data_IF_147943985251
#
_entry.id   IF_147943985251
#
_cell.length_a   1.000
_cell.length_b   1.000
_cell.length_c   1.000
_cell.angle_alpha   90.00
_cell.angle_beta   90.00
_cell.angle_gamma   90.00
#
_symmetry.space_group_name_H-M   'P 1'
#
loop_
_entity.id
_entity.type
_entity.pdbx_description
1 polymer ?
#
# COMPACT_ATOMS: atom_id res chain seq x y z
N UNK A 1 11.95 -1.40 -16.00
CA UNK A 1 12.08 -2.01 -14.18
C UNK A 1 11.33 -1.26 -13.58
N UNK A 2 10.70 -1.77 -12.66
CA UNK A 2 9.29 -1.09 -11.51
C UNK A 2 10.53 -1.02 -9.97
N UNK A 3 10.65 0.40 -9.66
CA UNK A 3 11.17 -0.02 -8.18
C UNK A 3 10.82 0.10 -7.42
N UNK A 4 10.53 -0.63 -6.22
CA UNK A 4 9.64 -0.66 -5.14
C UNK A 4 9.98 -0.74 -3.62
N UNK A 5 9.61 -0.10 -3.10
CA UNK A 5 9.88 -0.06 -1.56
C UNK A 5 8.74 -0.60 -0.79
N UNK A 6 9.07 -1.82 0.17
CA UNK A 6 8.14 -2.78 0.84
C UNK A 6 7.92 -2.09 2.45
N UNK A 7 6.84 -2.17 2.80
CA UNK A 7 6.33 -1.81 4.84
C UNK A 7 5.82 -2.86 4.85
N UNK A 8 6.15 -4.13 5.79
CA UNK A 8 5.62 -4.88 6.32
C UNK A 8 6.24 -5.66 7.74
N UNK A 9 5.55 -5.90 8.84
CA UNK A 9 5.84 -5.73 10.15
C UNK A 9 6.31 -7.54 9.97
N UNK A 10 5.12 -8.52 9.17
CA UNK A 10 5.91 -9.73 9.39
C UNK A 10 6.61 -10.29 8.68
N UNK A 11 7.91 -10.57 9.12
CA UNK A 11 9.13 -10.99 8.27
C UNK A 11 9.12 -11.73 7.42
N UNK A 12 8.28 -13.08 7.72
CA UNK A 12 8.26 -14.16 6.88
C UNK A 12 6.82 -13.72 6.01
N UNK A 13 6.26 -12.71 5.90
CA UNK A 13 5.57 -12.48 4.77
C UNK A 13 6.00 -11.79 3.78
N UNK A 14 7.63 -10.26 4.79
CA UNK A 14 7.90 -9.49 3.70
C UNK A 14 9.38 -10.23 3.12
N UNK A 15 9.34 -11.07 3.46
CA UNK A 15 10.47 -12.35 3.05
C UNK A 15 10.55 -13.05 2.01
N UNK A 16 8.89 -13.74 1.72
CA UNK A 16 7.99 -14.21 0.73
C UNK A 16 7.59 -13.45 -0.05
N UNK A 17 7.34 -11.87 -0.24
CA UNK A 17 7.16 -11.14 -1.28
C UNK A 17 8.58 -10.77 -1.83
N UNK A 18 9.60 -10.23 -0.84
CA UNK A 18 10.54 -10.32 -1.37
C UNK A 18 11.11 -11.46 -2.64
N UNK A 19 11.11 -12.54 -2.14
CA UNK A 19 11.76 -13.27 -2.86
C UNK A 19 10.78 -14.01 -4.06
N UNK A 20 9.23 -13.27 -4.48
CA UNK A 20 8.16 -13.50 -5.18
C UNK A 20 8.66 -12.31 -5.88
N UNK A 21 8.43 -11.20 -5.38
CA UNK A 21 8.72 -9.90 -6.69
C UNK A 21 10.47 -10.02 -7.27
N UNK A 22 11.47 -10.43 -6.37
CA UNK A 22 12.84 -11.10 -7.05
C UNK A 22 12.64 -12.10 -8.42
N UNK A 23 11.66 -12.15 -8.50
CA UNK A 23 11.32 -13.72 -9.64
C UNK A 23 11.19 -12.96 -11.18
N UNK A 24 10.88 -11.65 -10.72
CA UNK A 24 10.30 -10.82 -12.00
C UNK A 24 11.66 -9.52 -12.62
N UNK A 25 11.85 -9.89 -13.74
CA UNK A 25 12.96 -8.99 -14.47
C UNK A 25 12.99 -7.75 -14.06
N UNK A 26 11.35 -7.63 -14.43
CA UNK A 26 10.85 -5.88 -14.25
C UNK A 26 10.97 -5.15 -13.45
N UNK A 27 11.08 -6.13 -12.05
CA UNK A 27 10.70 -5.05 -10.52
C UNK A 27 12.58 -5.77 -10.14
N UNK A 28 12.22 -4.49 -9.36
CA UNK A 28 13.48 -4.06 -8.46
C UNK A 28 13.59 -3.79 -6.83
N UNK A 29 13.34 -4.76 -6.02
CA UNK A 29 13.02 -4.34 -4.69
C UNK A 29 14.29 -3.39 -3.97
N UNK A 30 14.34 -1.58 -3.89
CA UNK A 30 14.96 -0.57 -3.05
C UNK A 30 15.41 -1.08 -1.92
N UNK A 31 14.11 -1.33 -0.91
CA UNK A 31 14.21 -1.62 0.34
C UNK A 31 13.16 -2.13 1.10
N UNK A 32 12.82 -3.24 2.18
CA UNK A 32 11.66 -3.40 2.94
C UNK A 32 12.15 -3.24 4.10
N UNK A 33 11.03 -2.10 5.25
CA UNK A 33 10.89 -2.15 6.55
C UNK A 33 9.87 -3.00 7.13
N UNK A 34 10.44 -3.14 8.49
CA UNK A 34 9.49 -3.73 9.19
C UNK A 34 8.04 -2.84 10.27
N UNK A 35 8.10 -1.73 10.29
CA UNK A 35 7.29 -0.60 10.63
C UNK A 35 7.37 0.88 9.66
N UNK A 36 6.68 1.50 9.78
CA UNK A 36 6.27 2.54 9.03
C UNK A 36 6.78 3.67 9.99
N UNK A 37 7.59 3.57 10.75
CA UNK A 37 8.09 4.84 11.42
C UNK A 37 9.48 5.47 10.66
N UNK A 38 8.85 6.76 10.92
CA UNK A 38 9.98 7.58 10.03
C UNK A 38 9.62 7.16 8.11
N UNK A 39 8.66 6.46 8.07
CA UNK A 39 8.40 6.32 6.39
C UNK A 39 9.19 7.06 5.81
N UNK A 40 8.53 8.46 6.12
CA UNK A 40 9.17 9.46 5.33
C UNK A 40 10.83 9.60 4.54
N UNK A 41 11.16 10.09 6.09
CA UNK A 41 12.65 10.07 5.79
C UNK A 41 13.87 8.47 5.12
N UNK A 42 12.38 7.56 5.66
CA UNK A 42 13.05 6.13 4.40
C UNK A 42 13.03 6.40 3.36
N UNK A 43 11.75 6.51 2.70
CA UNK A 43 11.47 6.69 1.15
C UNK A 43 12.37 7.68 0.48
N UNK A 44 12.68 8.83 1.20
CA UNK A 44 13.31 10.18 0.33
C UNK A 44 14.99 9.80 0.49
N UNK A 45 15.07 8.38 0.92
CA UNK A 45 16.60 7.92 1.04
C UNK A 45 16.83 7.12 -0.76
N UNK A 46 15.22 7.07 -1.27
CA UNK A 46 15.13 5.80 -2.40
C UNK A 46 14.68 5.88 -3.38
N UNK A 47 15.20 6.24 -4.59
CA UNK A 47 14.72 6.40 -5.99
C UNK A 47 13.79 5.11 -6.27
N UNK A 48 12.23 5.48 -5.82
CA UNK A 48 11.12 4.39 -6.19
C UNK A 48 10.14 4.86 -7.30
N UNK A 49 9.35 4.06 -7.38
CA UNK A 49 8.21 4.17 -8.57
C UNK A 49 6.95 3.88 -7.68
N UNK A 50 6.90 2.60 -6.56
CA UNK A 50 5.82 2.10 -5.76
C UNK A 50 6.57 2.06 -4.37
N UNK A 51 5.55 2.32 -3.91
CA UNK A 51 5.11 1.65 -2.57
C UNK A 51 4.69 1.00 -1.65
N UNK A 52 4.90 -0.22 -1.39
CA UNK A 52 3.70 -1.24 -1.21
C UNK A 52 4.03 -1.07 0.67
N UNK A 53 3.01 -0.78 0.78
CA UNK A 53 2.18 -0.21 2.54
C UNK A 53 1.53 -1.14 3.05
N UNK A 54 1.94 -2.49 3.94
CA UNK A 54 0.38 -2.68 4.98
C UNK A 54 0.22 -1.92 5.38
N UNK A 55 -1.26 -2.26 5.73
CA UNK A 55 -2.43 -1.36 6.44
C UNK A 55 -2.20 -1.96 7.81
N UNK A 56 -2.28 -2.70 8.33
CA UNK A 56 -2.17 -3.02 9.76
C UNK A 56 -0.87 -3.38 10.30
N UNK A 57 0.37 -2.29 10.56
CA UNK A 57 1.26 -2.10 10.83
C UNK A 57 0.70 -1.71 12.85
N UNK A 58 1.68 -1.94 13.37
CA UNK A 58 1.84 -1.64 14.51
C UNK A 58 2.61 -0.17 14.83
N UNK A 59 1.66 0.30 15.50
CA UNK A 59 2.33 1.88 16.16
C UNK A 59 1.61 3.69 14.83
N UNK A 60 2.09 3.37 13.96
CA UNK A 60 1.58 4.26 12.58
C UNK A 60 0.78 3.30 11.35
N UNK A 61 -0.45 3.62 11.27
CA UNK A 61 -1.27 2.40 10.45
C UNK A 61 -0.65 2.74 9.28
N UNK A 62 -0.61 1.85 7.92
CA UNK A 62 0.37 2.46 6.82
C UNK A 62 -0.66 3.24 6.17
N UNK A 63 -2.33 3.42 6.61
CA UNK A 63 -2.94 5.03 5.71
C UNK A 63 -2.36 6.21 6.20
N UNK A 64 -2.00 6.48 7.69
CA UNK A 64 -1.38 7.87 8.12
C UNK A 64 -0.24 7.56 7.60
N UNK A 65 0.59 6.65 7.59
CA UNK A 65 2.11 6.59 7.01
C UNK A 65 1.88 7.28 5.08
N UNK A 66 0.96 6.71 4.44
CA UNK A 66 0.57 6.95 2.75
C UNK A 66 0.09 8.49 2.63
N UNK A 67 -0.44 8.78 3.84
CA UNK A 67 -1.21 10.49 4.10
C UNK A 67 0.36 10.99 4.06
N UNK A 68 1.14 11.03 4.92
CA UNK A 68 2.16 11.74 5.34
C UNK A 68 3.45 11.85 4.18
N UNK A 69 3.74 10.40 3.48
CA UNK A 69 4.36 10.37 2.49
C UNK A 69 3.24 11.10 1.41
N UNK A 70 2.44 11.08 0.99
CA UNK A 70 1.53 12.14 -0.18
C UNK A 70 1.65 13.82 0.08
N UNK A 71 1.72 13.73 1.88
CA UNK A 71 1.89 15.42 1.70
C UNK A 71 3.48 16.10 1.62
N UNK A 72 4.31 14.82 1.75
CA UNK A 72 5.73 15.46 1.67
C UNK A 72 6.41 15.38 0.11
N UNK A 73 5.63 14.72 -0.57
CA UNK A 73 6.19 14.65 -2.07
C UNK A 73 4.96 15.33 -3.03
N UNK A 74 5.89 16.45 -3.30
CA UNK A 74 4.90 17.18 -4.26
C UNK A 74 5.40 16.74 -5.75
N UNK A 75 4.18 15.91 -6.22
CA UNK A 75 3.92 15.24 -7.71
C UNK A 75 5.42 14.35 -8.25
N UNK A 76 5.87 13.97 -7.41
CA UNK A 76 7.13 13.02 -8.08
C UNK A 76 6.58 11.23 -8.04
N UNK A 77 6.30 10.93 -8.67
CA UNK A 77 5.91 10.07 -9.70
C UNK A 77 5.28 8.28 -9.01
N UNK A 78 5.49 8.49 -7.43
CA UNK A 78 4.40 7.87 -7.12
C UNK A 78 3.00 8.06 -7.73
N UNK A 79 2.69 7.57 -8.83
CA UNK A 79 0.95 7.19 -8.88
C UNK A 79 0.41 6.87 -7.90
N UNK A 80 -0.21 7.13 -7.25
CA UNK A 80 -1.47 6.88 -6.36
C UNK A 80 -2.30 5.36 -7.24
N UNK A 81 -1.63 4.10 -6.67
CA UNK A 81 -2.55 3.87 -7.18
C UNK A 81 -3.93 3.52 -7.36
N UNK A 82 -4.53 3.31 -9.08
CA UNK A 82 -5.88 3.62 -9.06
C UNK A 82 -6.57 2.95 -7.94
N UNK A 83 -7.70 3.37 -7.28
CA UNK A 83 -8.65 2.50 -6.50
C UNK A 83 -8.67 1.04 -6.33
N UNK A 84 -8.93 1.18 -8.14
CA UNK A 84 -9.13 -0.58 -8.13
C UNK A 84 -8.24 -1.43 -7.75
N UNK A 85 -6.72 -0.66 -7.45
CA UNK A 85 -5.69 -1.95 -7.30
C UNK A 85 -5.55 -1.92 -5.66
N UNK A 86 -6.56 -1.38 -4.90
CA UNK A 86 -6.72 -1.89 -2.93
C UNK A 86 -7.65 -3.07 -3.27
N UNK A 87 -8.09 -3.81 -4.11
CA UNK A 87 -8.86 -5.26 -4.51
C UNK A 87 -8.07 -6.47 -3.84
N UNK A 88 -7.60 -7.07 -2.27
CA UNK A 88 -6.86 -8.00 -1.80
C UNK A 88 -5.77 -8.03 -1.11
N UNK A 89 -6.21 -7.29 0.36
CA UNK A 89 -5.49 -8.62 1.78
C UNK A 89 -6.50 -8.30 2.38
N UNK A 90 -7.53 -8.90 3.34
CA UNK A 90 -7.55 -9.01 4.27
C UNK A 90 -8.10 -7.53 5.24
N UNK A 91 -9.51 -7.25 5.73
CA UNK A 91 -10.04 -6.92 6.54
C UNK A 91 -10.16 -5.46 7.05
N UNK A 92 -10.97 -4.36 6.58
CA UNK A 92 -11.80 -3.90 6.82
C UNK A 92 -12.42 -3.94 7.98
N UNK A 93 -11.89 -3.13 8.86
CA UNK A 93 -12.75 -3.10 10.62
C UNK A 93 -13.68 -2.31 10.07
N UNK A 94 -14.68 -1.96 10.56
CA UNK A 94 -16.21 -1.86 10.68
C UNK A 94 -15.73 -0.83 11.73
N UNK A 95 -15.56 0.36 12.68
CA UNK A 95 -16.02 0.98 13.16
C UNK A 95 -15.18 2.42 13.48
N UNK A 96 -15.12 2.89 12.44
CA UNK A 96 -15.24 4.47 12.30
C UNK A 96 -15.96 5.49 11.63
N UNK A 97 -17.64 5.81 12.51
CA UNK A 97 -17.76 6.72 12.52
C UNK A 97 -17.05 7.94 12.22
N UNK A 98 -17.29 8.62 10.71
CA UNK A 98 -16.66 9.87 10.62
C UNK A 98 -18.01 10.02 9.87
N UNK A 99 -18.39 11.71 10.52
CA UNK A 99 -19.66 12.25 9.56
C UNK A 99 -20.72 11.80 9.27
N UNK A 100 -22.05 11.84 9.96
CA UNK A 100 -22.69 11.16 9.82
C UNK A 100 -23.27 11.80 8.04
N UNK A 101 -23.68 10.39 7.70
CA UNK A 101 -24.54 10.24 6.60
C UNK A 101 -24.63 8.70 6.05
N UNK A 102 -25.68 8.12 6.19
CA UNK A 102 -26.07 6.73 5.93
C UNK A 102 -26.29 6.72 3.79
N UNK A 103 -25.27 5.39 3.85
CA UNK A 103 -25.65 5.22 2.37
C UNK A 103 -26.12 3.70 2.18
N UNK A 104 -26.85 4.07 1.17
CA UNK A 104 -28.26 2.79 1.03
C UNK A 104 -27.40 1.21 0.49
N UNK A 105 -27.62 0.07 1.44
CA UNK A 105 -27.15 -0.92 1.33
C UNK A 105 -27.30 -1.76 0.32
N UNK A 106 -27.34 -1.61 -1.13
CA UNK A 106 -27.85 -2.27 -2.16
C UNK A 106 -26.89 -1.06 -3.66
N UNK A 107 -26.22 -1.61 -4.21
CA UNK A 107 -25.98 -1.53 -5.41
C UNK A 107 -25.71 -3.00 -5.89
N UNK A 108 -26.06 -3.23 -7.41
CA UNK A 108 -25.96 -4.51 -8.11
C UNK A 108 -24.63 -4.52 -8.59
N UNK A 109 -24.50 -6.07 -8.56
CA UNK A 109 -23.44 -6.78 -8.82
C UNK A 109 -23.44 -6.70 -10.27
N UNK A 110 -22.28 -6.10 -11.06
CA UNK A 110 -22.07 -6.05 -12.64
C UNK A 110 -21.47 -7.42 -12.65
N UNK A 111 -21.99 -7.90 -14.11
CA UNK A 111 -21.93 -9.43 -14.53
C UNK A 111 -20.20 -9.53 -14.79
N UNK A 112 -19.18 -10.18 -14.63
CA UNK A 112 -18.12 -10.62 -15.62
C UNK A 112 -18.52 -11.22 -16.81
N UNK A 113 -17.75 -10.29 -17.62
CA UNK A 113 -17.76 -10.80 -18.98
C UNK A 113 -16.46 -11.89 -19.00
N UNK A 114 -16.92 -12.72 -19.32
CA UNK A 114 -16.04 -14.53 -19.92
C UNK A 114 -15.53 -13.58 -21.35
N UNK A 115 -14.68 -13.88 -21.37
CA UNK A 115 -14.12 -13.79 -23.07
C UNK A 115 -12.66 -14.86 -22.58
#
# INVERSE_FOLDING_TARGET
>A
MIRVVLFEDNKSFRQNLALYLASSDEIFMCASFGDAEGCVSKIQRYKHDVVLMDIQMPGISGIEALQAIKATLPDTGSKPLPPKWFFGFSTFDRTTKIGGTTLPKHLPILPRTKT
#
